data_IF_295178357456
#
_entry.id   IF_295178357456
#
_cell.length_a   1.000
_cell.length_b   1.000
_cell.length_c   1.000
_cell.angle_alpha   90.00
_cell.angle_beta   90.00
_cell.angle_gamma   90.00
#
_symmetry.space_group_name_H-M   'P 1'
#
loop_
_entity.id
_entity.type
_entity.pdbx_description
1 polymer ?
#
# COMPACT_ATOMS: atom_id res chain seq x y z
N UNK A 1 11.90 -0.66 2.08
CA UNK A 1 11.08 -1.45 1.83
C UNK A 1 10.83 -2.88 2.70
N UNK A 2 11.56 -2.99 3.27
CA UNK A 2 11.37 -4.22 4.62
C UNK A 2 9.77 -4.00 5.25
N UNK A 3 9.91 -2.79 5.93
CA UNK A 3 8.80 -2.50 6.71
C UNK A 3 7.34 -2.57 6.21
N UNK A 4 7.20 -3.01 4.71
CA UNK A 4 5.95 -3.43 4.16
C UNK A 4 5.64 -4.86 4.24
N UNK A 5 6.86 -6.03 4.73
CA UNK A 5 6.62 -7.05 4.55
C UNK A 5 7.34 -7.40 2.60
N UNK A 6 7.96 -6.53 2.08
CA UNK A 6 7.85 -6.71 0.93
C UNK A 6 9.72 -7.35 0.53
N UNK A 7 9.91 -8.39 -0.32
CA UNK A 7 11.05 -8.71 -0.35
C UNK A 7 11.58 -8.33 -2.08
N UNK A 8 10.90 -7.67 -2.94
CA UNK A 8 11.76 -7.20 -4.20
C UNK A 8 10.33 -6.69 -4.58
N UNK A 9 10.64 -5.44 -5.17
CA UNK A 9 10.16 -4.71 -5.90
C UNK A 9 10.38 -3.80 -7.19
N UNK A 10 10.11 -4.48 -8.44
CA UNK A 10 10.46 -3.61 -9.88
C UNK A 10 8.74 -3.14 -10.24
N UNK A 11 9.32 -2.17 -11.09
CA UNK A 11 8.52 -1.13 -11.75
C UNK A 11 9.28 -2.02 -13.58
N UNK A 12 7.66 -2.45 -14.03
CA UNK A 12 8.06 -3.32 -14.86
C UNK A 12 7.71 -2.37 -15.93
N UNK A 13 7.29 -1.41 -15.87
CA UNK A 13 6.56 0.11 -16.82
C UNK A 13 6.35 1.02 -16.56
N UNK A 14 6.51 2.10 -16.86
CA UNK A 14 5.95 3.35 -16.92
C UNK A 14 5.39 4.35 -18.31
N UNK A 15 4.44 4.00 -18.37
CA UNK A 15 3.80 4.49 -19.85
C UNK A 15 2.76 5.87 -19.77
N UNK A 16 3.18 7.05 -20.43
CA UNK A 16 2.36 7.85 -21.15
C UNK A 16 1.34 7.52 -21.92
N UNK A 17 0.13 7.79 -22.04
CA UNK A 17 -0.99 7.23 -23.11
C UNK A 17 -2.52 8.36 -23.11
N UNK A 18 -2.58 9.45 -24.12
CA UNK A 18 -3.39 9.76 -23.90
C UNK A 18 -3.93 10.36 -22.53
N UNK A 19 -2.70 11.04 -21.87
CA UNK A 19 -2.58 12.15 -20.58
C UNK A 19 -2.90 11.35 -19.88
N UNK A 20 -3.02 9.89 -19.50
CA UNK A 20 -3.28 9.31 -18.35
C UNK A 20 -1.57 8.23 -18.19
N UNK A 21 -1.40 8.64 -16.89
CA UNK A 21 -0.09 7.60 -16.29
C UNK A 21 -0.65 6.01 -16.39
N UNK A 22 0.24 5.63 -16.28
CA UNK A 22 0.25 3.95 -16.71
C UNK A 22 1.28 3.80 -15.85
N UNK A 23 1.43 2.90 -14.51
CA UNK A 23 2.52 2.72 -13.66
C UNK A 23 2.14 0.95 -13.33
N UNK A 24 3.35 0.04 -13.74
CA UNK A 24 3.11 -1.62 -13.52
C UNK A 24 4.21 -2.02 -12.79
N UNK A 25 4.22 -2.41 -11.40
CA UNK A 25 5.03 -2.44 -10.51
C UNK A 25 4.57 -3.98 -9.92
N UNK A 26 5.99 -5.10 -10.09
CA UNK A 26 5.83 -6.45 -9.20
C UNK A 26 6.07 -6.45 -7.84
N UNK A 27 5.80 -7.04 -7.21
CA UNK A 27 6.15 -6.94 -6.11
C UNK A 27 6.04 -8.11 -5.49
N UNK A 28 7.50 -9.49 -5.12
CA UNK A 28 7.14 -10.61 -4.12
C UNK A 28 7.06 -9.60 -2.50
N UNK A 29 5.93 -10.55 -2.29
CA UNK A 29 5.60 -10.43 -0.45
C UNK A 29 6.27 -11.19 0.44
N UNK A 30 7.45 -10.44 1.49
CA UNK A 30 7.91 -11.63 2.43
C UNK A 30 6.70 -12.33 3.28
N UNK A 31 5.52 -12.40 2.99
CA UNK A 31 4.56 -12.72 4.21
C UNK A 31 4.48 -14.25 3.68
N UNK A 32 4.41 -14.98 5.21
CA UNK A 32 4.20 -15.87 5.72
C UNK A 32 3.38 -16.61 5.03
N UNK A 33 2.36 -17.45 3.98
CA UNK A 33 1.50 -17.68 3.56
C UNK A 33 0.71 -19.02 4.17
N UNK A 34 -0.85 -18.27 4.71
CA UNK A 34 -1.33 -19.80 4.90
C UNK A 34 -1.09 -21.12 4.66
N UNK A 35 -0.79 -22.17 5.78
CA UNK A 35 -1.06 -23.56 4.96
C UNK A 35 -2.27 -24.09 4.13
N UNK A 36 -3.17 -23.19 3.93
CA UNK A 36 -4.27 -23.64 2.87
C UNK A 36 -4.06 -23.17 1.94
N UNK A 37 -3.37 -21.96 1.52
CA UNK A 37 -2.85 -21.76 0.17
C UNK A 37 -1.19 -22.50 -0.33
N UNK A 38 -0.67 -22.80 0.21
CA UNK A 38 0.59 -23.73 0.18
C UNK A 38 0.37 -25.00 -1.59
N UNK A 39 -0.58 -25.73 -1.30
CA UNK A 39 -0.76 -26.76 -2.41
C UNK A 39 -1.24 -26.02 -3.60
N UNK A 40 -1.87 -24.78 -3.46
CA UNK A 40 -2.40 -23.99 -4.64
C UNK A 40 -1.08 -23.49 -5.50
N UNK A 41 0.01 -22.90 -4.49
CA UNK A 41 1.40 -22.49 -4.98
C UNK A 41 2.31 -23.42 -5.89
N UNK A 42 2.09 -24.63 -5.80
CA UNK A 42 3.04 -25.60 -6.34
C UNK A 42 4.69 -25.73 -6.08
N UNK A 43 5.02 -24.74 -5.17
CA UNK A 43 6.17 -24.35 -5.10
C UNK A 43 6.44 -23.39 -5.59
N UNK A 44 5.90 -22.45 -6.11
CA UNK A 44 5.91 -21.32 -6.81
C UNK A 44 6.13 -20.29 -5.60
N UNK A 45 6.54 -19.22 -5.98
CA UNK A 45 6.55 -18.21 -4.98
C UNK A 45 5.16 -17.16 -5.72
N UNK A 46 4.93 -16.46 -4.35
CA UNK A 46 3.82 -15.34 -4.80
C UNK A 46 4.52 -14.18 -5.31
N UNK A 47 3.88 -13.60 -6.64
CA UNK A 47 4.35 -12.43 -7.23
C UNK A 47 2.78 -11.78 -7.36
N UNK A 48 3.04 -10.21 -6.95
CA UNK A 48 2.10 -9.57 -7.26
C UNK A 48 2.47 -8.62 -8.01
N UNK A 49 1.33 -8.01 -9.23
CA UNK A 49 1.57 -7.38 -10.29
C UNK A 49 0.26 -6.35 -10.14
N UNK A 50 0.86 -4.89 -9.86
CA UNK A 50 -0.13 -3.85 -9.42
C UNK A 50 -0.25 -2.96 -10.53
N UNK A 51 -1.19 -2.73 -11.05
CA UNK A 51 -1.16 -2.07 -12.25
C UNK A 51 -1.90 -0.44 -11.44
N UNK A 52 -1.87 0.84 -11.82
CA UNK A 52 -1.84 2.01 -11.60
C UNK A 52 -2.23 2.99 -12.61
N UNK A 53 -3.27 3.75 -12.36
CA UNK A 53 -3.57 4.22 -13.71
C UNK A 53 -3.96 5.55 -13.45
N UNK A 54 -3.57 7.14 -13.70
CA UNK A 54 -4.24 8.25 -12.94
C UNK A 54 -4.22 9.50 -14.00
N UNK A 55 -4.96 10.30 -14.28
CA UNK A 55 -4.60 11.55 -15.61
C UNK A 55 -3.30 12.25 -14.82
N UNK A 56 -2.38 12.24 -16.10
CA UNK A 56 -1.03 13.13 -16.02
C UNK A 56 -1.11 14.21 -15.52
N UNK A 57 -2.52 15.28 -15.99
CA UNK A 57 -2.46 16.34 -15.35
C UNK A 57 -2.86 16.92 -13.40
N UNK A 58 -3.34 15.90 -13.23
CA UNK A 58 -3.56 15.86 -11.83
C UNK A 58 -2.01 15.25 -10.74
N UNK A 59 -1.26 15.15 -11.64
CA UNK A 59 0.31 14.64 -10.83
C UNK A 59 0.38 15.79 -10.30
N UNK A 60 0.74 15.59 -8.82
CA UNK A 60 1.64 16.12 -7.59
C UNK A 60 0.39 17.70 -7.50
N UNK A 61 -1.10 17.44 -7.83
CA UNK A 61 -2.41 18.37 -7.60
C UNK A 61 -3.07 17.11 -6.04
N UNK A 62 -3.45 18.25 -5.26
CA UNK A 62 -4.78 17.73 -4.64
C UNK A 62 -6.00 18.51 -5.13
N UNK A 63 -6.91 17.17 -4.96
CA UNK A 63 -7.11 16.19 -4.92
C UNK A 63 -6.50 14.87 -5.68
N UNK A 64 -5.84 14.05 -5.52
CA UNK A 64 -5.40 13.30 -6.30
C UNK A 64 -6.17 11.79 -6.53
N UNK A 65 -6.38 11.40 -7.66
CA UNK A 65 -7.14 10.22 -7.38
C UNK A 65 -6.58 8.92 -8.10
N UNK A 66 -6.48 8.11 -8.17
CA UNK A 66 -5.75 6.92 -8.50
C UNK A 66 -6.63 5.67 -9.11
N UNK A 67 -6.81 4.93 -10.07
CA UNK A 67 -7.66 3.50 -10.06
C UNK A 67 -5.86 2.67 -9.60
N UNK A 68 -6.08 1.45 -9.49
CA UNK A 68 -5.12 0.01 -8.89
C UNK A 68 -6.05 -1.30 -9.23
N UNK A 69 -5.33 -1.86 -9.67
CA UNK A 69 -5.80 -3.66 -10.12
C UNK A 69 -4.24 -4.35 -9.65
N UNK A 70 -4.40 -5.04 -8.76
CA UNK A 70 -3.60 -6.16 -8.79
C UNK A 70 -3.72 -7.37 -8.79
N UNK A 71 -2.72 -8.46 -9.20
CA UNK A 71 -3.25 -9.40 -9.94
C UNK A 71 -1.75 -10.68 -9.51
N UNK A 72 -1.90 -11.88 -9.35
CA UNK A 72 -1.08 -12.58 -9.08
C UNK A 72 -0.69 -13.41 -10.28
N UNK A 73 0.27 -14.24 -9.84
CA UNK A 73 1.18 -14.87 -10.65
C UNK A 73 0.48 -16.60 -10.71
N UNK A 74 -0.34 -16.71 -9.44
CA UNK A 74 -0.89 -18.31 -9.17
C UNK A 74 -1.92 -18.03 -9.99
N UNK A 75 -3.00 -17.42 -9.66
CA UNK A 75 -3.96 -17.25 -10.14
C UNK A 75 -4.69 -16.52 -10.68
N UNK A 76 -5.64 -16.52 -11.80
CA UNK A 76 -6.59 -15.03 -12.90
C UNK A 76 -7.99 -15.09 -11.91
N UNK A 77 -7.90 -16.38 -11.18
CA UNK A 77 -9.60 -16.33 -10.36
C UNK A 77 -8.99 -15.57 -9.18
N UNK A 78 -8.20 -14.56 -8.91
CA UNK A 78 -7.72 -13.94 -7.65
C UNK A 78 -7.32 -12.40 -8.00
N UNK A 79 -7.89 -11.28 -7.76
CA UNK A 79 -8.01 -9.76 -8.14
C UNK A 79 -8.10 -8.79 -6.91
N UNK A 80 -7.43 -7.83 -6.74
CA UNK A 80 -8.42 -6.87 -6.20
C UNK A 80 -8.05 -5.58 -7.03
N UNK A 81 -9.01 -4.85 -6.75
CA UNK A 81 -9.08 -3.31 -7.88
C UNK A 81 -9.97 -2.39 -7.04
N UNK A 82 -9.76 -0.97 -7.28
CA UNK A 82 -9.89 -0.29 -6.81
C UNK A 82 -9.54 1.20 -6.97
N UNK A 83 -9.62 2.24 -6.63
CA UNK A 83 -9.69 3.59 -5.94
C UNK A 83 -9.02 4.09 -4.94
N UNK A 84 -7.78 4.71 -5.23
CA UNK A 84 -7.47 5.39 -4.25
C UNK A 84 -7.29 7.17 -4.29
N UNK A 85 -8.00 7.48 -3.54
CA UNK A 85 -7.94 9.24 -3.41
C UNK A 85 -7.05 9.79 -2.23
N UNK A 86 -6.28 10.39 -2.39
CA UNK A 86 -5.11 11.21 -1.71
C UNK A 86 -5.82 12.96 -1.81
N UNK A 87 -6.00 13.42 -0.22
CA UNK A 87 -6.77 15.01 -0.56
C UNK A 87 -6.46 15.40 1.02
N UNK A 88 -6.60 16.94 0.98
CA UNK A 88 -6.29 17.56 2.19
C UNK A 88 -7.87 17.47 2.93
N UNK A 89 -7.33 17.20 4.74
CA UNK A 89 -8.77 17.51 5.33
C UNK A 89 -8.15 17.81 6.54
N UNK A 90 -9.25 18.70 7.06
CA UNK A 90 -9.12 18.50 8.85
C UNK A 90 -8.68 17.27 9.53
N UNK A 91 -7.71 17.36 10.36
CA UNK A 91 -7.32 16.31 11.38
C UNK A 91 -6.75 16.41 12.53
N UNK A 92 -7.43 15.80 13.59
CA UNK A 92 -7.00 15.84 14.88
C UNK A 92 -6.06 15.80 15.10
N UNK A 93 -5.41 17.03 15.85
CA UNK A 93 -3.82 17.20 16.52
C UNK A 93 -3.94 15.92 17.86
N UNK A 94 -3.18 14.77 17.34
CA UNK A 94 -3.06 13.71 18.38
C UNK A 94 -2.55 14.53 19.61
N UNK A 95 -2.48 13.90 20.76
CA UNK A 95 -1.93 14.09 22.52
C UNK A 95 -0.40 14.42 21.73
N UNK A 96 0.31 15.69 21.87
CA UNK A 96 1.78 15.54 22.11
C UNK A 96 2.09 15.66 23.16
N UNK A 97 3.21 14.42 23.55
CA UNK A 97 3.15 14.32 25.07
C UNK A 97 3.57 15.33 25.91
N UNK A 98 3.12 15.55 27.07
CA UNK A 98 3.14 16.53 28.67
C UNK A 98 2.52 17.99 27.98
N UNK A 99 1.07 17.76 26.63
CA UNK A 99 0.30 19.23 26.79
C UNK A 99 -0.94 18.75 26.90
N UNK A 100 -1.50 18.76 27.97
CA UNK A 100 -3.28 19.01 28.06
C UNK A 100 -4.08 19.87 27.66
N UNK A 101 -3.75 21.02 26.54
CA UNK A 101 -4.13 21.97 26.04
C UNK A 101 -4.73 21.37 24.49
N UNK A 102 -4.50 20.52 23.64
CA UNK A 102 -4.27 20.14 22.70
C UNK A 102 -6.13 19.77 22.27
N UNK A 103 -6.79 19.15 22.96
CA UNK A 103 -8.10 18.75 22.63
C UNK A 103 -9.13 19.66 21.79
N UNK A 104 -9.26 19.15 20.82
CA UNK A 104 -10.26 19.42 19.73
C UNK A 104 -9.52 20.49 18.82
N UNK A 105 -8.28 20.61 18.65
CA UNK A 105 -7.27 21.47 17.68
C UNK A 105 -7.22 20.29 16.14
N UNK A 106 -7.47 20.84 15.25
CA UNK A 106 -7.39 20.34 13.86
C UNK A 106 -6.59 20.93 13.49
N UNK A 107 -5.58 20.20 12.22
CA UNK A 107 -4.80 21.12 11.23
C UNK A 107 -5.27 20.22 10.13
N UNK A 108 -4.91 21.08 9.14
CA UNK A 108 -4.78 20.61 7.42
C UNK A 108 -4.02 19.69 7.53
N UNK A 109 -4.30 18.28 7.28
CA UNK A 109 -3.42 17.27 6.97
C UNK A 109 -3.52 16.67 5.62
N UNK A 110 -3.09 15.23 5.43
CA UNK A 110 -3.00 14.30 3.84
C UNK A 110 -3.89 13.31 4.28
N UNK A 111 -5.51 12.75 3.60
CA UNK A 111 -6.35 12.02 4.01
C UNK A 111 -6.03 10.70 2.76
N UNK A 112 -6.02 9.74 3.08
CA UNK A 112 -6.05 8.74 1.83
C UNK A 112 -6.89 7.68 1.76
N UNK A 113 -8.13 8.17 1.19
CA UNK A 113 -9.19 7.19 1.20
C UNK A 113 -9.08 5.84 0.19
N UNK A 114 -9.33 4.61 0.42
CA UNK A 114 -9.41 3.35 -0.32
C UNK A 114 -10.26 2.79 -0.29
N UNK A 115 -10.94 2.32 -1.44
CA UNK A 115 -12.15 1.63 -1.69
C UNK A 115 -11.84 0.67 -2.91
N UNK A 116 -12.39 -0.40 -2.57
CA UNK A 116 -11.55 -1.22 -3.33
C UNK A 116 -12.62 -2.75 -3.42
N UNK A 117 -12.34 -4.09 -4.18
CA UNK A 117 -13.29 -4.72 -3.89
C UNK A 117 -12.05 -5.82 -4.14
N UNK A 118 -12.48 -7.55 -3.75
CA UNK A 118 -10.86 -8.22 -3.44
C UNK A 118 -11.98 -9.35 -3.89
N UNK A 119 -11.52 -10.37 -5.15
CA UNK A 119 -11.96 -11.39 -5.42
C UNK A 119 -11.37 -12.57 -5.47
N UNK A 120 -11.83 -13.65 -5.37
CA UNK A 120 -11.08 -14.86 -5.08
C UNK A 120 -12.17 -15.92 -5.43
N UNK A 121 -12.02 -16.60 -6.58
CA UNK A 121 -12.71 -17.68 -7.00
C UNK A 121 -12.15 -18.71 -7.27
N UNK A 122 -11.98 -19.34 -5.74
CA UNK A 122 -11.44 -20.51 -5.44
C UNK A 122 -12.31 -21.51 -4.36
N UNK A 123 -12.75 -22.72 -5.85
CA UNK A 123 -13.92 -23.66 -4.74
C UNK A 123 -13.31 -23.85 -3.90
N UNK A 124 -14.31 -23.44 -2.52
CA UNK A 124 -13.99 -24.23 -1.33
C UNK A 124 -13.22 -23.31 -0.33
N UNK A 125 -12.45 -22.44 -0.59
CA UNK A 125 -11.41 -22.02 0.25
C UNK A 125 -11.36 -19.96 -0.35
N UNK A 126 -12.37 -19.32 -1.66
CA UNK A 126 -12.32 -18.41 -1.92
C UNK A 126 -12.53 -17.34 -1.06
N UNK A 127 -13.62 -17.41 -0.21
CA UNK A 127 -13.55 -16.38 1.01
C UNK A 127 -12.79 -16.58 2.23
N UNK A 128 -12.06 -17.61 2.39
CA UNK A 128 -11.11 -17.40 4.14
C UNK A 128 -10.26 -16.51 2.72
N UNK A 129 -9.91 -16.91 1.73
CA UNK A 129 -8.37 -16.40 1.16
C UNK A 129 -8.79 -14.42 1.10
N UNK A 130 -9.74 -14.08 0.58
CA UNK A 130 -10.18 -12.98 0.48
C UNK A 130 -10.11 -12.45 1.48
N UNK A 131 -10.57 -12.92 2.98
CA UNK A 131 -10.35 -12.09 4.01
C UNK A 131 -9.01 -12.14 4.94
N UNK A 132 -8.21 -13.05 4.13
CA UNK A 132 -6.65 -12.83 4.60
C UNK A 132 -6.31 -11.60 3.99
N UNK A 133 -6.50 -11.52 2.45
CA UNK A 133 -5.70 -10.56 1.65
C UNK A 133 -6.70 -9.31 2.17
N UNK A 134 -7.91 -9.07 2.55
CA UNK A 134 -8.53 -7.52 2.72
C UNK A 134 -7.63 -7.42 4.16
N UNK A 135 -7.61 -8.52 4.95
CA UNK A 135 -6.85 -8.23 6.40
C UNK A 135 -5.64 -7.76 6.69
N UNK A 136 -4.77 -8.21 5.65
CA UNK A 136 -2.98 -7.80 5.08
C UNK A 136 -3.02 -6.65 4.48
N UNK A 137 -4.29 -6.52 3.71
CA UNK A 137 -4.28 -4.63 2.94
C UNK A 137 -4.95 -4.26 4.01
N UNK A 138 -5.54 -4.25 4.66
CA UNK A 138 -5.59 -3.19 5.86
C UNK A 138 -5.19 -2.65 6.92
N UNK A 139 -3.83 -4.17 7.36
CA UNK A 139 -3.12 -3.72 8.23
C UNK A 139 -1.91 -2.85 7.23
N UNK A 140 -1.76 -3.25 6.20
CA UNK A 140 -0.76 -2.35 5.56
C UNK A 140 -0.92 -1.48 5.27
N UNK A 141 -2.33 -0.61 4.75
CA UNK A 141 -2.83 1.22 5.16
C UNK A 141 -2.59 1.45 6.60
N UNK A 142 -2.94 0.74 7.88
CA UNK A 142 -2.76 1.42 8.96
C UNK A 142 -1.41 1.63 9.40
N UNK A 143 -0.39 1.07 8.42
CA UNK A 143 1.40 1.53 8.84
C UNK A 143 1.26 2.66 7.86
N UNK A 144 0.55 3.25 6.54
CA UNK A 144 0.53 3.90 6.18
C UNK A 144 1.45 5.50 6.34
N UNK A 145 0.89 5.62 7.20
CA UNK A 145 0.74 7.08 7.54
C UNK A 145 2.52 7.12 8.57
N UNK A 146 2.77 6.31 9.56
CA UNK A 146 3.99 6.15 10.02
C UNK A 146 5.00 5.93 8.71
N UNK A 147 4.90 5.53 8.16
CA UNK A 147 5.81 5.18 6.82
C UNK A 147 6.31 6.86 5.91
N UNK A 148 4.78 7.28 5.61
CA UNK A 148 4.94 8.49 5.29
C UNK A 148 5.74 9.66 5.76
N UNK A 149 5.48 9.44 7.01
CA UNK A 149 5.99 10.43 8.15
C UNK A 149 7.46 10.37 8.50
N UNK A 150 7.57 9.35 8.22
CA UNK A 150 9.12 8.91 7.81
C UNK A 150 9.99 9.67 6.87
N UNK A 151 9.34 9.33 5.77
CA UNK A 151 9.40 10.17 4.06
C UNK A 151 9.87 11.09 3.82
N UNK A 152 8.55 12.10 4.76
CA UNK A 152 8.57 13.15 4.83
C UNK A 152 9.62 14.07 5.86
N UNK A 153 9.80 13.20 6.98
CA UNK A 153 10.92 14.21 7.60
C UNK A 153 12.12 14.56 7.05
N UNK A 154 11.82 15.76 8.02
CA UNK A 154 13.84 15.82 7.79
C UNK A 154 14.46 15.14 7.19
N UNK A 155 15.71 15.27 6.72
CA UNK A 155 16.97 14.77 5.93
C UNK A 155 17.82 13.67 7.59
N UNK A 156 18.22 15.26 8.27
CA UNK A 156 18.67 14.68 9.29
C UNK A 156 17.68 13.83 10.47
N UNK A 157 16.65 13.87 10.45
CA UNK A 157 15.69 13.09 11.39
C UNK A 157 15.37 11.74 10.62
N UNK A 158 15.73 11.78 8.97
CA UNK A 158 16.02 10.32 8.80
C UNK A 158 17.20 9.43 8.75
N UNK A 159 17.76 9.91 8.44
CA UNK A 159 19.54 9.33 9.09
C UNK A 159 19.38 9.15 10.38
N UNK A 160 18.92 10.00 11.65
CA UNK A 160 19.32 9.25 12.82
C UNK A 160 17.94 8.20 12.95
N UNK A 161 17.00 7.89 12.57
CA UNK A 161 15.89 6.60 12.47
C UNK A 161 17.13 5.55 11.73
N UNK A 162 17.44 6.14 10.42
CA UNK A 162 18.29 4.83 10.27
C UNK A 162 19.41 4.31 10.39
N UNK A 163 20.30 5.26 11.55
CA UNK A 163 21.10 4.72 12.25
C UNK A 163 21.11 3.87 13.51
N UNK A 164 19.85 4.30 13.88
CA UNK A 164 19.64 3.37 15.36
C UNK A 164 18.96 1.79 14.67
N UNK A 165 19.09 1.42 13.48
CA UNK A 165 18.60 -0.14 12.86
C UNK A 165 19.67 -0.80 13.03
N UNK A 166 20.65 -1.69 13.74
CA UNK A 166 21.08 -2.89 13.49
C UNK A 166 21.03 -3.76 12.45
N UNK A 167 21.66 -3.88 11.57
CA UNK A 167 21.83 -4.53 10.31
C UNK A 167 21.72 -4.04 8.90
N UNK A 168 22.53 -2.93 8.65
CA UNK A 168 23.03 -3.14 6.89
C UNK A 168 24.54 -3.38 7.36
N UNK A 169 24.16 -4.86 6.75
CA UNK A 169 25.55 -5.54 6.52
C UNK A 169 25.32 -6.39 4.73
#
# INVERSE_FOLDING_TARGET
MEKLGTLESEVLSHEVVDGRVKVVVRTVPGMKLPRVVRPVLRGKEVEFVDTRTFAQRDKGKLPFAQTFRTVNNITERASVAGTIVIDRAPVPVGPTHGSSATRGRTMMGTVVRVQGECVVRIAGVGGKVESIIVQNLMNAYKKLPEIVGEWVAPRETRLALYEGFPGRV
#
